data_IF_905750584616
#
_entry.id   IF_905750584616
#
_cell.length_a   1.000
_cell.length_b   1.000
_cell.length_c   1.000
_cell.angle_alpha   90.00
_cell.angle_beta   90.00
_cell.angle_gamma   90.00
#
_symmetry.space_group_name_H-M   'P 1'
#
loop_
_entity.id
_entity.type
_entity.pdbx_description
1 polymer ?
#
# COMPACT_ATOMS: atom_id res chain seq x y z
N UNK A 1 -9.21 29.82 0.20
CA UNK A 1 -9.49 29.18 -0.93
C UNK A 1 -8.99 27.51 -1.05
N UNK A 2 -7.50 27.05 -0.74
CA UNK A 2 -7.71 25.98 -0.55
C UNK A 2 -8.75 24.84 0.01
N UNK A 3 -8.59 25.05 1.39
CA UNK A 3 -9.70 24.80 1.79
C UNK A 3 -11.47 24.54 1.21
N UNK A 4 -11.19 25.56 0.95
CA UNK A 4 -12.93 25.77 0.58
C UNK A 4 -12.90 24.81 -0.84
N UNK A 5 -11.91 24.69 -1.89
CA UNK A 5 -11.37 23.27 -3.05
C UNK A 5 -11.23 22.02 -2.43
N UNK A 6 -10.83 21.80 -1.31
CA UNK A 6 -10.92 20.33 -0.80
C UNK A 6 -12.07 20.15 -0.05
N UNK A 7 -13.06 21.06 0.46
CA UNK A 7 -14.13 20.88 0.91
C UNK A 7 -15.08 20.30 -0.42
N UNK A 8 -14.86 21.11 -1.30
CA UNK A 8 -16.10 21.10 -2.68
C UNK A 8 -15.76 19.41 -3.29
N UNK A 9 -14.56 19.39 -3.22
CA UNK A 9 -13.94 17.73 -3.63
C UNK A 9 -14.63 16.54 -2.47
N UNK A 10 -14.81 16.78 -1.12
CA UNK A 10 -15.39 16.02 -0.52
C UNK A 10 -17.22 15.99 -0.42
N UNK A 11 -17.22 17.01 -1.33
CA UNK A 11 -19.11 17.36 -1.53
C UNK A 11 -19.54 16.56 -3.05
N UNK A 12 -18.38 15.92 -3.66
CA UNK A 12 -18.55 15.36 -5.19
C UNK A 12 -18.51 16.99 -5.98
N UNK A 13 -18.65 18.08 -5.74
CA UNK A 13 -17.98 18.96 -6.90
C UNK A 13 -17.02 19.14 -7.32
N UNK A 14 -16.56 18.03 -7.63
CA UNK A 14 -15.36 18.08 -8.21
C UNK A 14 -15.19 19.55 -9.27
N UNK A 15 -15.84 19.74 -10.34
CA UNK A 15 -15.20 20.89 -11.07
C UNK A 15 -15.28 22.06 -10.22
N UNK A 16 -15.98 22.23 -9.31
CA UNK A 16 -15.84 23.41 -9.07
C UNK A 16 -15.07 23.57 -7.82
N UNK A 17 -14.41 22.48 -7.16
CA UNK A 17 -13.17 22.26 -6.29
C UNK A 17 -11.66 22.12 -7.51
N UNK A 18 -11.65 21.81 -8.59
CA UNK A 18 -10.95 21.56 -9.60
C UNK A 18 -10.62 23.50 -9.71
N UNK A 19 -11.72 24.37 -10.16
CA UNK A 19 -11.50 25.75 -10.93
C UNK A 19 -11.17 26.22 -9.78
N UNK A 20 -11.68 26.34 -8.26
CA UNK A 20 -11.22 27.01 -7.41
C UNK A 20 -9.91 26.65 -7.05
N UNK A 21 -8.89 25.70 -6.80
CA UNK A 21 -7.61 25.21 -6.88
C UNK A 21 -6.91 25.68 -7.69
N UNK A 22 -7.44 26.02 -9.45
CA UNK A 22 -6.76 26.50 -10.18
C UNK A 22 -6.47 28.20 -9.77
N UNK A 23 -7.67 28.44 -9.71
CA UNK A 23 -7.40 30.32 -9.28
C UNK A 23 -6.34 29.97 -8.26
N UNK A 24 -6.65 29.25 -6.82
CA UNK A 24 -5.40 29.45 -6.30
C UNK A 24 -4.17 29.44 -6.63
N UNK A 25 -3.72 28.47 -7.16
CA UNK A 25 -2.36 28.06 -8.10
C UNK A 25 -2.30 29.07 -8.68
N UNK A 26 -3.36 30.17 -9.55
CA UNK A 26 -2.70 30.74 -9.78
C UNK A 26 -2.01 32.79 -8.68
N UNK A 27 -2.69 32.37 -7.94
CA UNK A 27 -2.01 33.69 -6.91
C UNK A 27 -0.86 33.27 -6.46
N UNK A 28 -1.24 32.22 -6.10
CA UNK A 28 0.38 31.80 -5.45
C UNK A 28 1.42 31.74 -6.38
N UNK A 29 0.86 31.48 -7.36
CA UNK A 29 2.04 32.05 -8.22
C UNK A 29 2.62 33.27 -8.91
N UNK A 30 1.32 34.37 -8.47
CA UNK A 30 1.81 35.56 -8.58
C UNK A 30 2.55 36.02 -7.38
N UNK A 31 1.90 35.24 -6.19
CA UNK A 31 2.85 35.61 -4.93
C UNK A 31 4.23 35.01 -4.80
N UNK A 32 4.37 34.18 -5.90
CA UNK A 32 5.83 33.66 -5.85
C UNK A 32 6.04 32.05 -4.86
N UNK A 33 4.84 31.72 -4.11
CA UNK A 33 4.77 31.49 -2.93
C UNK A 33 4.61 29.90 -3.36
N UNK A 34 5.54 29.13 -3.54
CA UNK A 34 5.99 27.30 -3.94
C UNK A 34 5.38 27.00 -3.54
N UNK A 35 5.11 26.88 -1.81
CA UNK A 35 4.09 26.12 -0.40
C UNK A 35 2.76 25.89 -0.98
N UNK A 36 2.52 27.28 -1.58
CA UNK A 36 1.04 27.67 -1.65
C UNK A 36 1.07 26.91 -3.03
N UNK A 37 1.92 26.98 -4.03
CA UNK A 37 1.50 26.60 -5.34
C UNK A 37 1.28 24.39 -5.37
N UNK A 38 2.39 24.01 -4.33
CA UNK A 38 2.54 22.41 -3.92
C UNK A 38 0.86 22.43 -3.49
N UNK A 39 0.23 22.94 -2.48
CA UNK A 39 -0.68 22.60 -1.68
C UNK A 39 -2.32 23.10 -3.17
N UNK A 40 -2.01 23.59 -3.42
CA UNK A 40 -3.06 24.01 -4.59
C UNK A 40 -3.39 22.62 -5.90
N UNK A 41 -1.67 22.19 -5.86
CA UNK A 41 -1.50 21.49 -7.06
C UNK A 41 -2.03 19.90 -6.63
N UNK A 42 -1.33 19.56 -5.28
CA UNK A 42 -2.46 18.45 -4.47
C UNK A 42 -3.63 18.38 -4.56
N UNK A 43 -4.40 19.40 -4.63
CA UNK A 43 -5.86 19.69 -4.73
C UNK A 43 -6.59 19.59 -6.18
N UNK A 44 -5.39 19.99 -7.19
CA UNK A 44 -5.70 20.06 -8.78
C UNK A 44 -5.52 18.14 -9.08
N UNK A 45 -4.63 17.61 -8.95
CA UNK A 45 -3.93 16.58 -8.90
C UNK A 45 -5.02 15.59 -8.29
N UNK A 46 -5.69 15.60 -6.78
CA UNK A 46 -6.98 14.57 -6.75
C UNK A 46 -8.12 15.15 -7.35
N UNK A 47 -8.78 16.38 -7.86
CA UNK A 47 -9.80 16.24 -8.67
C UNK A 47 -9.39 15.31 -9.87
N UNK A 48 -8.86 15.82 -10.36
CA UNK A 48 -8.36 15.31 -11.84
C UNK A 48 -8.24 13.64 -11.57
N UNK A 49 -8.10 13.38 -10.61
CA UNK A 49 -7.84 11.46 -9.87
C UNK A 49 -9.31 11.35 -10.19
N UNK A 50 -10.09 11.97 -9.40
CA UNK A 50 -11.72 12.23 -9.13
C UNK A 50 -12.15 11.99 -10.62
N UNK A 51 -11.72 12.15 -10.97
CA UNK A 51 -12.37 12.35 -13.07
C UNK A 51 -11.67 11.52 -13.94
N UNK A 52 -10.75 10.27 -13.02
CA UNK A 52 -10.20 9.19 -14.08
C UNK A 52 -9.21 9.85 -15.30
N UNK A 53 -8.77 10.52 -14.76
CA UNK A 53 -7.35 11.87 -15.60
C UNK A 53 -6.52 12.04 -14.52
N UNK A 54 -5.72 11.23 -14.19
CA UNK A 54 -4.77 11.56 -13.51
C UNK A 54 -3.69 12.45 -13.74
N UNK A 55 -3.28 11.84 -15.04
CA UNK A 55 -2.66 12.50 -16.32
C UNK A 55 -2.34 13.91 -16.58
N UNK A 56 -3.73 14.62 -16.61
CA UNK A 56 -3.43 16.32 -16.72
C UNK A 56 -2.87 16.60 -14.97
N UNK A 57 -3.03 16.06 -14.12
CA UNK A 57 -3.04 16.74 -12.91
C UNK A 57 -1.11 16.84 -12.78
N UNK A 58 -0.65 15.83 -12.96
CA UNK A 58 0.51 15.82 -13.06
C UNK A 58 1.12 16.49 -14.20
N UNK A 59 0.70 16.52 -15.31
CA UNK A 59 1.00 17.57 -16.62
C UNK A 59 1.20 19.09 -15.69
N UNK A 60 0.00 19.24 -14.87
CA UNK A 60 0.18 20.98 -14.20
C UNK A 60 1.32 21.15 -13.42
N UNK A 61 1.14 19.88 -12.82
CA UNK A 61 2.31 19.70 -11.85
C UNK A 61 4.03 19.94 -12.76
N UNK A 62 4.04 19.24 -13.49
CA UNK A 62 5.27 19.23 -14.27
C UNK A 62 5.37 20.71 -14.84
N UNK A 63 4.38 21.16 -15.50
CA UNK A 63 4.63 22.24 -15.91
C UNK A 63 4.78 23.40 -14.61
N UNK A 64 4.75 23.58 -13.75
CA UNK A 64 4.74 24.83 -12.80
C UNK A 64 6.22 23.75 -12.41
N UNK A 65 6.80 23.20 -12.05
CA UNK A 65 8.06 22.24 -12.19
C UNK A 65 8.88 23.20 -13.00
N UNK A 66 8.50 23.03 -14.78
CA UNK A 66 9.64 23.42 -15.02
C UNK A 66 9.50 25.18 -15.35
N UNK A 67 8.81 25.93 -14.78
CA UNK A 67 9.06 27.18 -14.28
C UNK A 67 9.70 27.84 -13.18
N UNK A 68 9.55 26.93 -11.85
CA UNK A 68 10.48 26.68 -10.80
C UNK A 68 12.01 26.34 -10.97
N UNK A 69 12.17 25.56 -11.75
CA UNK A 69 13.28 25.00 -12.26
C UNK A 69 14.43 26.30 -13.17
N UNK A 70 13.42 27.23 -14.15
CA UNK A 70 14.20 28.13 -14.95
C UNK A 70 14.22 29.49 -13.91
N UNK A 71 13.76 29.52 -12.79
CA UNK A 71 13.72 30.57 -11.99
C UNK A 71 14.90 30.04 -10.54
N UNK A 72 15.64 29.28 -10.49
CA UNK A 72 16.84 28.94 -9.65
C UNK A 72 16.54 28.79 -8.22
N UNK A 73 14.83 28.72 -8.24
CA UNK A 73 14.25 28.30 -7.30
C UNK A 73 14.22 26.84 -6.37
N UNK A 74 15.62 26.66 -5.72
CA UNK A 74 15.94 25.33 -5.88
C UNK A 74 15.01 24.47 -4.26
N UNK A 75 14.35 25.32 -3.49
CA UNK A 75 13.14 25.10 -2.28
C UNK A 75 12.25 24.50 -2.98
N UNK A 76 11.23 25.50 -3.59
CA UNK A 76 10.67 24.91 -4.48
C UNK A 76 10.33 24.15 -5.69
N UNK A 77 11.66 23.56 -6.24
CA UNK A 77 12.12 22.45 -7.19
C UNK A 77 11.64 20.95 -6.16
N UNK A 78 12.51 21.18 -5.29
CA UNK A 78 12.23 20.01 -4.70
C UNK A 78 10.82 19.65 -3.94
N UNK A 79 10.64 20.82 -3.14
CA UNK A 79 8.83 20.32 -3.12
C UNK A 79 7.82 20.02 -3.97
N UNK A 80 8.17 20.18 -5.45
CA UNK A 80 7.19 20.13 -6.53
C UNK A 80 7.69 18.38 -6.49
N UNK A 81 9.15 18.39 -6.92
CA UNK A 81 9.56 17.30 -6.76
C UNK A 81 8.98 16.04 -6.30
N UNK A 82 8.70 16.24 -5.24
CA UNK A 82 8.49 15.21 -3.45
C UNK A 82 6.87 14.73 -4.33
N UNK A 83 6.04 16.24 -4.28
CA UNK A 83 4.75 15.92 -4.67
C UNK A 83 4.43 15.09 -5.57
N UNK A 84 5.42 15.38 -6.85
CA UNK A 84 5.12 14.47 -8.07
C UNK A 84 5.70 13.24 -7.84
N UNK A 85 6.60 12.68 -6.75
CA UNK A 85 7.01 11.30 -6.50
C UNK A 85 5.91 10.62 -6.07
N UNK A 86 5.07 11.27 -5.05
CA UNK A 86 4.29 11.14 -4.17
C UNK A 86 2.86 10.33 -4.82
N UNK A 87 2.87 11.37 -5.84
CA UNK A 87 1.66 11.26 -6.82
C UNK A 87 2.01 10.27 -7.33
N UNK A 88 3.28 9.79 -8.53
CA UNK A 88 3.55 8.94 -9.16
C UNK A 88 3.09 7.19 -8.55
N UNK A 89 3.77 7.59 -6.70
CA UNK A 89 3.69 6.08 -5.79
C UNK A 89 2.26 6.10 -6.02
N UNK A 90 1.15 6.75 -5.50
CA UNK A 90 -0.28 6.39 -5.37
C UNK A 90 -0.67 6.28 -6.81
N UNK A 91 -0.28 6.52 -7.56
CA UNK A 91 -0.59 6.01 -9.14
C UNK A 91 -0.52 5.11 -9.34
N UNK A 92 0.64 3.83 -8.67
CA UNK A 92 1.65 2.41 -8.78
C UNK A 92 2.00 2.95 -9.94
N UNK A 93 3.07 3.93 -10.33
CA UNK A 93 3.60 4.22 -10.98
C UNK A 93 5.23 4.16 -10.49
N UNK A 94 5.85 2.91 -9.88
CA UNK A 94 6.67 3.29 -8.87
C UNK A 94 8.12 3.69 -9.26
N UNK A 95 8.50 3.15 -11.19
CA UNK A 95 9.40 3.55 -11.90
C UNK A 95 9.42 5.54 -12.12
N UNK A 96 8.66 6.19 -12.32
CA UNK A 96 8.53 7.22 -12.51
C UNK A 96 8.13 8.44 -10.78
N UNK A 97 7.45 7.35 -9.89
CA UNK A 97 7.86 7.74 -8.84
C UNK A 97 9.96 7.57 -8.00
N UNK A 98 10.10 6.47 -7.99
CA UNK A 98 12.01 6.48 -8.34
C UNK A 98 12.38 7.61 -9.16
N UNK A 99 12.21 7.98 -10.13
CA UNK A 99 12.75 8.94 -11.04
C UNK A 99 12.43 10.29 -10.55
N UNK A 100 11.93 10.76 -10.08
CA UNK A 100 11.39 11.79 -9.41
C UNK A 100 11.75 12.14 -7.95
N UNK A 101 12.05 10.94 -7.15
CA UNK A 101 12.48 11.02 -5.80
C UNK A 101 14.29 11.37 -5.90
N UNK A 102 14.45 10.78 -7.35
CA UNK A 102 16.15 10.83 -7.25
C UNK A 102 16.69 12.40 -7.92
N UNK A 103 15.65 13.02 -8.11
CA UNK A 103 16.02 14.29 -8.78
C UNK A 103 15.82 15.13 -7.77
N UNK A 104 15.03 14.57 -6.19
CA UNK A 104 15.00 15.46 -5.27
C UNK A 104 16.03 15.38 -4.44
N UNK A 105 16.56 14.13 -4.32
CA UNK A 105 17.29 14.07 -3.74
C UNK A 105 18.62 14.65 -4.27
N UNK A 106 19.16 15.24 -5.40
CA UNK A 106 20.68 15.58 -5.37
C UNK A 106 20.20 17.06 -4.96
N UNK A 107 19.59 17.87 -4.91
CA UNK A 107 18.90 18.92 -4.45
C UNK A 107 18.88 18.93 -3.11
N UNK A 108 17.99 18.41 -2.42
CA UNK A 108 18.14 17.90 -0.66
C UNK A 108 19.48 18.03 -0.42
N UNK A 109 20.55 17.31 -1.02
CA UNK A 109 21.90 16.95 -0.53
C UNK A 109 22.60 18.80 -0.69
N UNK A 110 22.08 19.40 -1.72
CA UNK A 110 23.10 20.65 -1.55
C UNK A 110 22.51 21.78 -0.43
N UNK A 111 21.23 21.50 -0.18
CA UNK A 111 20.03 22.03 1.04
C UNK A 111 20.74 21.55 1.96
N UNK A 112 21.39 20.38 2.22
CA UNK A 112 21.90 20.04 3.70
C UNK A 112 20.39 19.53 4.14
N UNK A 113 19.51 19.32 3.46
CA UNK A 113 17.97 19.12 4.11
C UNK A 113 18.13 17.25 4.28
N UNK A 114 18.17 16.92 5.76
CA UNK A 114 18.66 15.78 5.89
C UNK A 114 17.22 15.08 6.06
N UNK A 115 15.94 15.78 6.73
CA UNK A 115 14.89 15.48 6.69
C UNK A 115 13.90 15.17 5.42
N UNK A 116 14.32 15.74 4.16
CA UNK A 116 13.42 16.07 2.87
C UNK A 116 14.38 14.67 2.29
N UNK A 117 15.32 14.19 2.48
CA UNK A 117 16.59 13.23 1.97
C UNK A 117 15.92 11.79 2.97
N UNK A 118 15.60 11.91 4.16
CA UNK A 118 15.11 11.04 4.80
C UNK A 118 13.80 10.45 4.27
N UNK A 119 12.91 11.10 4.24
CA UNK A 119 11.90 11.44 3.23
C UNK A 119 11.72 10.58 1.99
N UNK A 120 12.59 11.26 1.06
CA UNK A 120 12.43 10.38 -0.05
C UNK A 120 13.23 8.76 -0.27
N UNK A 121 14.11 8.43 0.53
CA UNK A 121 14.63 7.60 0.80
C UNK A 121 13.44 6.35 1.69
N UNK A 122 12.73 6.96 2.23
CA UNK A 122 11.11 5.76 2.55
C UNK A 122 10.23 6.24 1.29
N UNK A 123 10.20 7.01 0.54
CA UNK A 123 9.58 6.61 -0.50
C UNK A 123 10.06 5.56 -1.75
N UNK A 124 10.95 5.96 -1.99
CA UNK A 124 12.56 4.82 -2.72
C UNK A 124 12.01 3.68 -1.51
N UNK A 125 11.71 2.81 -1.13
CA UNK A 125 11.87 1.87 0.05
C UNK A 125 10.69 1.63 -0.37
N UNK A 126 9.64 1.94 -0.12
CA UNK A 126 8.26 1.30 -0.93
C UNK A 126 7.98 1.64 -2.42
N UNK A 127 8.47 2.04 -2.91
CA UNK A 127 8.59 1.64 -4.05
C UNK A 127 9.26 0.68 -4.70
N UNK A 128 10.23 0.44 -3.89
CA UNK A 128 11.15 -0.85 -4.26
C UNK A 128 10.46 -2.16 -4.17
N UNK A 129 10.33 -1.92 -2.76
CA UNK A 129 9.59 -3.00 -1.76
C UNK A 129 8.13 -3.62 -3.07
N UNK A 130 7.27 -2.72 -3.89
CA UNK A 130 6.13 -2.10 -4.49
C UNK A 130 6.70 -3.25 -5.89
N UNK A 131 7.87 -2.65 -6.10
CA UNK A 131 8.87 -4.00 -7.52
C UNK A 131 9.31 -5.27 -6.95
N UNK A 132 9.51 -5.62 -5.74
CA UNK A 132 9.34 -6.89 -4.90
C UNK A 132 11.09 -7.17 -5.05
N UNK A 133 11.75 -5.84 -5.03
CA UNK A 133 13.56 -6.03 -4.71
C UNK A 133 13.53 -5.31 -2.74
N UNK A 134 13.43 -6.43 -2.62
CA UNK A 134 13.19 -5.98 -1.11
C UNK A 134 14.50 -5.95 -0.18
N UNK A 135 15.59 -6.34 -0.89
CA UNK A 135 17.10 -5.70 -0.60
C UNK A 135 17.25 -4.36 -0.67
N UNK A 136 16.91 -4.10 -2.11
CA UNK A 136 16.64 -2.77 -1.92
C UNK A 136 16.24 -1.51 -1.42
N UNK A 137 14.83 -1.37 -0.97
CA UNK A 137 13.89 -1.24 0.23
C UNK A 137 14.33 -1.23 1.39
N UNK A 138 15.07 -2.24 1.31
CA UNK A 138 15.98 -2.16 2.70
C UNK A 138 16.72 -1.45 3.01
N UNK A 139 17.83 -1.29 1.83
CA UNK A 139 18.82 -0.60 1.98
C UNK A 139 18.55 0.76 1.81
N UNK A 140 17.79 1.66 1.33
CA UNK A 140 16.57 3.09 1.72
C UNK A 140 16.15 3.06 2.85
N UNK A 141 15.42 1.95 3.50
CA UNK A 141 15.14 2.58 4.79
C UNK A 141 16.30 2.68 6.10
N UNK A 142 17.27 2.32 5.55
CA UNK A 142 18.36 2.18 6.39
C UNK A 142 19.08 3.62 6.22
N UNK A 143 19.16 3.97 4.69
CA UNK A 143 19.64 5.56 4.13
C UNK A 143 18.59 6.66 5.22
N UNK A 144 17.40 5.98 5.21
CA UNK A 144 16.44 7.15 5.72
C UNK A 144 16.88 7.16 7.19
N UNK A 145 16.85 5.81 8.04
CA UNK A 145 17.09 6.11 9.81
C UNK A 145 18.49 7.06 9.39
N UNK A 146 19.29 7.21 9.25
CA UNK A 146 20.37 7.50 9.03
C UNK A 146 20.10 9.31 8.66
N UNK A 147 19.57 9.33 7.92
CA UNK A 147 19.25 10.96 7.37
C UNK A 147 17.90 11.35 8.22
N UNK A 148 16.97 10.68 9.15
CA UNK A 148 16.05 11.20 10.33
C UNK A 148 17.16 11.25 11.76
N UNK A 149 17.87 10.45 12.04
CA UNK A 149 18.93 10.65 12.88
C UNK A 149 19.98 12.10 13.09
N UNK A 150 20.34 12.16 11.66
CA UNK A 150 21.17 13.18 11.50
C UNK A 150 20.22 14.60 11.76
N UNK A 151 19.11 14.21 11.35
CA UNK A 151 17.91 15.28 11.41
C UNK A 151 17.54 15.86 12.93
N UNK A 152 17.97 14.94 13.83
CA UNK A 152 17.29 14.86 15.29
C UNK A 152 15.85 14.38 15.58
N UNK A 153 14.67 14.07 14.07
CA UNK A 153 13.93 13.42 14.47
C UNK A 153 12.99 12.38 14.76
N UNK A 154 12.66 12.34 15.67
CA UNK A 154 12.17 10.80 16.52
C UNK A 154 11.47 10.41 15.39
N UNK A 155 10.51 11.22 15.15
CA UNK A 155 9.18 10.87 14.45
C UNK A 155 9.46 9.82 13.13
N UNK A 156 10.32 10.71 12.67
CA UNK A 156 11.10 10.16 11.49
C UNK A 156 12.16 8.51 11.47
N UNK A 157 12.40 8.87 12.97
CA UNK A 157 13.86 7.44 12.90
C UNK A 157 12.46 6.11 13.20
N UNK A 158 11.14 6.73 14.20
CA UNK A 158 10.30 5.93 14.49
C UNK A 158 9.68 4.77 12.99
N UNK A 159 9.79 5.53 11.70
CA UNK A 159 9.10 5.85 10.74
C UNK A 159 9.85 4.71 9.82
N UNK A 160 11.47 4.87 10.16
CA UNK A 160 12.36 4.12 9.11
C UNK A 160 12.24 2.95 9.91
N UNK A 161 12.63 2.68 10.88
CA UNK A 161 12.70 1.59 11.84
C UNK A 161 10.97 0.63 11.97
N UNK A 162 10.00 1.16 11.56
CA UNK A 162 8.82 0.28 11.40
C UNK A 162 8.92 -0.02 9.98
N UNK A 163 9.48 0.76 8.89
CA UNK A 163 10.04 0.41 7.28
C UNK A 163 10.39 -0.51 7.57
N UNK A 164 12.17 -0.75 8.06
CA UNK A 164 13.01 -1.71 7.97
C UNK A 164 11.85 -3.28 9.31
N UNK A 165 11.56 -2.80 9.70
CA UNK A 165 10.71 -4.04 10.36
C UNK A 165 9.98 -4.77 9.59
N UNK A 166 8.59 -3.87 8.95
CA UNK A 166 8.33 -4.06 7.67
C UNK A 166 8.70 -5.25 6.05
N UNK A 167 9.67 -4.34 6.14
CA UNK A 167 10.31 -5.27 5.10
C UNK A 167 11.41 -6.58 5.27
N UNK A 168 11.83 -6.70 6.37
CA UNK A 168 12.47 -8.02 7.66
C UNK A 168 11.00 -9.09 7.20
N UNK A 169 9.99 -8.96 8.03
CA UNK A 169 8.68 -9.60 7.68
C UNK A 169 8.36 -9.95 6.24
N UNK A 170 8.66 -9.13 5.89
CA UNK A 170 8.40 -9.50 4.29
C UNK A 170 9.29 -10.29 3.24
N UNK A 171 10.34 -10.12 3.89
CA UNK A 171 11.51 -11.26 3.51
C UNK A 171 11.45 -12.53 4.15
N UNK A 172 10.49 -12.68 5.31
CA UNK A 172 9.96 -14.15 6.08
C UNK A 172 11.10 -14.05 7.37
N UNK A 173 12.09 -12.55 7.89
CA UNK A 173 13.06 -12.67 9.21
C UNK A 173 12.21 -11.64 10.31
N UNK A 174 10.98 -11.81 10.77
CA UNK A 174 10.54 -11.00 11.58
C UNK A 174 11.36 -11.27 12.97
N UNK A 175 12.07 -12.18 13.27
CA UNK A 175 13.23 -12.27 14.13
C UNK A 175 14.11 -10.81 14.34
N UNK A 176 14.57 -10.56 12.90
CA UNK A 176 15.59 -10.14 12.76
C UNK A 176 15.48 -8.08 12.84
N UNK A 177 13.90 -7.82 13.04
CA UNK A 177 13.02 -6.76 13.31
C UNK A 177 13.80 -5.99 14.07
N UNK A 178 13.83 -4.78 14.10
CA UNK A 178 14.60 -4.06 15.20
C UNK A 178 13.35 -3.28 16.31
N UNK A 179 11.66 -3.30 15.86
CA UNK A 179 11.00 -4.05 16.93
C UNK A 179 10.14 -5.06 16.94
N UNK A 180 11.08 -6.25 16.66
CA UNK A 180 10.36 -7.51 17.51
C UNK A 180 10.57 -7.99 18.99
N UNK A 181 11.19 -7.29 19.43
CA UNK A 181 11.57 -7.04 20.94
C UNK A 181 10.44 -6.56 21.73
N UNK A 182 9.81 -5.04 21.21
CA UNK A 182 8.67 -4.69 21.10
C UNK A 182 7.61 -5.29 21.51
N UNK A 183 7.35 -5.67 20.50
CA UNK A 183 6.36 -6.93 19.90
C UNK A 183 5.83 -8.05 21.34
N UNK A 184 6.98 -8.93 21.05
CA UNK A 184 7.09 -9.73 22.00
C UNK A 184 7.11 -9.26 23.58
N UNK A 185 7.29 -8.06 24.29
CA UNK A 185 6.89 -7.19 25.46
C UNK A 185 5.69 -7.21 25.24
N UNK A 186 5.17 -6.36 24.12
CA UNK A 186 3.76 -6.77 24.18
C UNK A 186 2.91 -7.46 24.05
N UNK A 187 3.14 -8.17 23.67
CA UNK A 187 2.66 -10.03 24.12
C UNK A 187 2.34 -10.37 25.47
N UNK A 188 3.19 -10.11 25.89
CA UNK A 188 3.24 -10.47 27.66
C UNK A 188 2.73 -9.67 28.43
N UNK A 189 2.80 -8.13 27.87
CA UNK A 189 1.45 -7.44 28.57
C UNK A 189 0.37 -7.73 28.43
N UNK A 190 -0.39 -8.13 26.82
CA UNK A 190 -1.58 -8.83 26.82
C UNK A 190 -1.76 -10.27 27.38
N UNK A 191 -0.95 -11.20 27.78
CA UNK A 191 -0.72 -12.43 28.53
C UNK A 191 -1.33 -12.20 30.25
N UNK A 192 -0.68 -11.01 30.21
CA UNK A 192 -1.16 -10.57 32.38
C UNK A 192 -2.21 -9.84 32.04
N UNK A 193 -2.52 -8.91 31.42
CA UNK A 193 -4.05 -8.63 31.16
C UNK A 193 -5.04 -9.24 30.74
N UNK A 194 -4.66 -10.33 29.91
CA UNK A 194 -5.68 -11.82 30.20
C UNK A 194 -6.33 -11.76 31.91
N UNK A 195 -4.55 -12.43 32.39
CA UNK A 195 -4.35 -13.65 33.66
C UNK A 195 -4.90 -12.69 34.89
N UNK A 196 -5.30 -11.19 34.46
CA UNK A 196 -5.46 -10.30 35.50
C UNK A 196 -7.41 -9.67 35.38
N UNK A 197 -7.67 -10.22 34.37
CA UNK A 197 -8.81 -9.45 33.72
C UNK A 197 -8.97 -8.09 34.25
N UNK A 198 -7.88 -7.77 33.46
CA UNK A 198 -7.99 -5.94 33.05
C UNK A 198 -8.15 -5.38 31.70
N UNK A 199 -9.94 -5.28 31.59
CA UNK A 199 -10.54 -4.70 30.24
C UNK A 199 -9.70 -3.41 29.54
N UNK A 200 -8.92 -2.70 30.29
CA UNK A 200 -8.36 -1.16 29.70
C UNK A 200 -6.93 -1.15 29.43
N UNK A 201 -6.21 -2.68 30.34
CA UNK A 201 -5.15 -3.21 29.67
C UNK A 201 -5.15 -3.38 28.38
N UNK A 202 -6.10 -4.62 28.25
CA UNK A 202 -6.40 -5.14 27.04
C UNK A 202 -6.37 -4.12 25.66
N UNK A 203 -7.22 -3.50 25.64
CA UNK A 203 -7.42 -2.04 25.03
C UNK A 203 -6.09 -1.48 24.40
N UNK A 204 -5.68 -0.93 25.78
CA UNK A 204 -4.45 -0.34 25.56
C UNK A 204 -2.78 -1.40 24.79
N UNK A 205 -2.75 -2.46 25.21
CA UNK A 205 -2.07 -3.52 24.77
C UNK A 205 -2.42 -3.59 23.20
N UNK A 206 -3.45 -3.91 23.20
CA UNK A 206 -4.28 -4.06 21.07
C UNK A 206 -3.66 -3.25 20.45
N UNK A 207 -4.59 -2.13 21.01
CA UNK A 207 -3.74 -0.49 19.75
C UNK A 207 -2.43 -0.61 19.64
N UNK A 208 -1.07 -0.96 20.82
CA UNK A 208 0.20 -1.26 20.71
C UNK A 208 0.44 -2.55 19.50
N UNK A 209 -0.22 -3.39 19.69
CA UNK A 209 0.11 -4.76 19.31
C UNK A 209 0.02 -4.38 17.60
N UNK A 210 -1.63 -3.68 18.06
CA UNK A 210 -1.61 -3.11 15.97
C UNK A 210 -1.34 -2.37 15.29
N UNK A 211 0.04 -1.64 15.96
CA UNK A 211 0.84 -0.80 15.25
C UNK A 211 1.92 -1.71 15.28
N UNK A 212 2.17 -2.63 15.34
CA UNK A 212 3.27 -3.43 15.42
C UNK A 212 3.10 -4.65 14.36
N UNK A 213 1.84 -5.31 14.01
CA UNK A 213 0.39 -6.22 13.72
C UNK A 213 1.70 -7.19 12.83
N UNK A 214 2.22 -6.38 11.52
CA UNK A 214 3.13 -7.59 11.10
C UNK A 214 4.08 -8.16 11.91
N UNK A 215 4.48 -7.79 12.85
CA UNK A 215 5.60 -8.52 13.57
C UNK A 215 5.29 -9.66 14.42
N UNK A 216 3.61 -9.77 14.92
CA UNK A 216 3.38 -10.70 15.67
C UNK A 216 2.96 -11.54 14.58
N UNK A 217 3.19 -13.15 14.62
CA UNK A 217 2.58 -13.95 14.09
C UNK A 217 1.35 -14.73 14.43
N UNK A 218 0.86 -15.77 13.69
CA UNK A 218 -0.16 -16.36 14.63
C UNK A 218 0.21 -17.20 15.36
N UNK A 219 1.38 -18.27 15.34
CA UNK A 219 2.42 -18.84 15.94
C UNK A 219 2.57 -17.54 17.66
N UNK A 220 2.93 -16.70 17.47
CA UNK A 220 3.27 -15.56 18.48
C UNK A 220 1.75 -15.72 19.68
N UNK A 221 0.98 -15.39 18.98
CA UNK A 221 -0.35 -15.03 19.18
C UNK A 221 -0.93 -16.83 19.84
N UNK A 222 -1.02 -17.50 19.27
CA UNK A 222 -1.34 -18.95 19.99
C UNK A 222 -0.07 -19.18 21.05
N UNK A 223 0.76 -19.14 20.76
CA UNK A 223 2.01 -19.47 22.19
C UNK A 223 1.62 -18.66 23.42
N UNK A 224 0.83 -17.64 23.41
CA UNK A 224 0.75 -16.57 24.53
C UNK A 224 -0.95 -16.98 25.16
N UNK A 225 -2.09 -17.56 24.11
CA UNK A 225 -3.33 -17.21 24.14
C UNK A 225 -3.12 -18.92 24.66
N UNK A 226 -3.04 -20.17 24.17
CA UNK A 226 -3.53 -21.16 24.72
C UNK A 226 -2.98 -21.67 26.08
N UNK A 227 -1.54 -21.57 26.36
CA UNK A 227 -1.35 -21.86 27.78
C UNK A 227 -2.68 -20.99 28.83
N UNK A 228 -3.03 -19.84 28.64
CA UNK A 228 -3.66 -19.15 29.35
C UNK A 228 -5.02 -19.59 28.99
N UNK A 229 -5.37 -20.10 28.30
CA UNK A 229 -7.02 -20.72 27.68
C UNK A 229 -7.23 -21.94 28.58
N UNK A 230 -5.91 -22.87 28.55
CA UNK A 230 -5.75 -23.93 28.87
C UNK A 230 -5.58 -23.83 30.20
N UNK A 231 -4.90 -23.15 31.42
CA UNK A 231 -5.13 -23.02 32.80
C UNK A 231 -6.35 -22.25 32.75
N UNK A 232 -7.33 -21.41 32.93
CA UNK A 232 -7.89 -20.61 32.83
C UNK A 232 -9.30 -20.86 31.65
N UNK A 233 -10.33 -21.83 31.56
CA UNK A 233 -11.14 -21.75 30.71
C UNK A 233 -11.90 -21.02 30.50
N UNK A 234 -12.35 -19.71 32.36
CA UNK A 234 -13.26 -18.85 31.55
C UNK A 234 -12.60 -17.79 31.44
N UNK A 235 -11.31 -17.06 30.42
CA UNK A 235 -10.93 -16.60 30.22
C UNK A 235 -11.20 -16.06 28.45
N UNK A 236 -12.18 -17.32 28.40
CA UNK A 236 -12.41 -17.23 26.98
C UNK A 236 -13.87 -16.33 26.81
N UNK A 237 -14.52 -16.51 27.62
CA UNK A 237 -16.39 -15.97 28.52
C UNK A 237 -15.12 -14.50 28.26
N UNK A 238 -14.77 -13.73 29.39
CA UNK A 238 -14.09 -12.76 29.53
C UNK A 238 -13.57 -11.92 28.36
N UNK A 239 -12.86 -12.72 27.12
CA UNK A 239 -12.26 -12.29 26.07
C UNK A 239 -13.36 -12.11 25.19
N UNK A 240 -14.48 -12.95 24.87
CA UNK A 240 -15.50 -12.48 24.75
C UNK A 240 -16.29 -11.69 24.45
N UNK A 241 -16.51 -11.14 25.90
CA UNK A 241 -17.19 -9.99 26.25
C UNK A 241 -16.12 -8.54 26.23
N UNK A 242 -15.01 -8.72 26.11
CA UNK A 242 -14.30 -7.59 24.91
C UNK A 242 -13.87 -7.14 24.28
N UNK A 243 -14.89 -8.38 22.99
CA UNK A 243 -15.59 -8.13 21.68
C UNK A 243 -14.41 -9.23 20.64
N UNK A 244 -13.82 -10.04 21.72
CA UNK A 244 -13.24 -11.07 20.52
C UNK A 244 -14.05 -12.08 20.40
N UNK A 245 -13.64 -12.44 18.98
CA UNK A 245 -14.59 -13.65 18.36
C UNK A 245 -13.65 -15.20 17.90
N UNK A 246 -13.73 -16.06 19.01
CA UNK A 246 -13.20 -17.59 18.98
C UNK A 246 -14.29 -18.19 18.58
N UNK A 247 -15.44 -18.06 18.27
CA UNK A 247 -16.54 -18.95 17.69
C UNK A 247 -16.01 -19.30 16.19
N UNK A 248 -15.56 -20.09 15.70
CA UNK A 248 -15.68 -19.97 13.87
C UNK A 248 -16.96 -19.85 13.40
N UNK A 249 -17.01 -19.15 12.51
CA UNK A 249 -18.19 -18.94 11.81
C UNK A 249 -18.39 -19.93 10.91
N UNK A 250 -19.75 -20.48 11.40
CA UNK A 250 -19.98 -21.79 11.21
C UNK A 250 -20.87 -22.36 12.30
N UNK A 251 -21.75 -21.58 12.78
CA UNK A 251 -23.07 -21.91 14.11
C UNK A 251 -24.33 -21.25 13.55
N UNK A 252 -24.22 -21.39 11.75
CA UNK A 252 -25.66 -20.84 11.82
C UNK A 252 -25.44 -21.11 9.99
N UNK A 253 -25.57 -22.07 9.30
CA UNK A 253 -25.80 -22.11 7.84
C UNK A 253 -25.03 -21.08 6.84
N UNK A 254 -24.44 -20.22 7.22
CA UNK A 254 -23.62 -19.61 6.34
C UNK A 254 -21.30 -19.77 5.94
N UNK A 255 -20.91 -20.46 5.20
CA UNK A 255 -19.82 -20.29 5.25
C UNK A 255 -19.23 -19.33 5.54
N UNK A 256 -18.15 -19.19 6.07
CA UNK A 256 -17.24 -18.09 6.71
C UNK A 256 -16.86 -17.30 4.98
N UNK A 257 -17.02 -16.20 5.06
CA UNK A 257 -16.04 -16.04 3.50
C UNK A 257 -15.45 -15.96 3.73
N UNK A 258 -14.21 -16.82 2.85
CA UNK A 258 -12.72 -17.35 3.32
C UNK A 258 -12.02 -15.94 2.03
N UNK A 259 -11.08 -15.07 2.64
CA UNK A 259 -9.95 -14.21 1.31
C UNK A 259 -9.03 -15.18 1.35
N UNK A 260 -8.78 -16.26 0.93
CA UNK A 260 -8.10 -17.06 0.23
C UNK A 260 -6.69 -16.31 -0.58
N UNK A 261 -5.43 -15.86 -0.12
CA UNK A 261 -4.57 -15.18 -0.77
C UNK A 261 -3.55 -16.44 -1.76
N UNK A 262 -3.41 -16.29 -2.47
CA UNK A 262 -2.74 -17.29 -3.26
C UNK A 262 -1.10 -16.65 -3.62
N UNK A 263 -0.40 -17.37 -3.57
CA UNK A 263 0.78 -17.04 -4.22
C UNK A 263 0.64 -16.94 -5.94
N UNK A 264 1.32 -15.79 -6.68
CA UNK A 264 0.56 -15.56 -7.93
C UNK A 264 0.93 -16.44 -8.72
N UNK A 265 1.76 -17.53 -8.34
CA UNK A 265 2.73 -18.99 -8.98
C UNK A 265 1.49 -20.06 -8.93
N UNK A 266 1.03 -20.55 -7.66
CA UNK A 266 -0.22 -21.38 -7.21
C UNK A 266 -1.73 -21.03 -7.87
N UNK A 267 -1.71 -19.71 -7.92
CA UNK A 267 -3.09 -19.59 -8.49
C UNK A 267 -3.50 -19.58 -10.39
N UNK A 268 -1.86 -19.51 -10.65
CA UNK A 268 -1.74 -19.34 -11.87
C UNK A 268 -2.07 -20.91 -12.88
N UNK A 269 -1.14 -22.02 -11.79
CA UNK A 269 -0.96 -23.10 -11.98
C UNK A 269 -2.68 -23.73 -11.60
N UNK A 270 -3.30 -23.11 -10.42
CA UNK A 270 -4.44 -23.75 -10.66
C UNK A 270 -5.63 -23.69 -11.39
N UNK A 271 -5.98 -22.20 -12.15
CA UNK A 271 -6.68 -22.30 -12.86
C UNK A 271 -6.33 -23.27 -14.16
N UNK A 272 -5.33 -23.33 -14.82
CA UNK A 272 -4.79 -24.17 -15.73
C UNK A 272 -5.24 -25.94 -15.63
N UNK A 273 -5.09 -25.99 -14.65
CA UNK A 273 -5.27 -27.50 -13.92
C UNK A 273 -6.33 -27.68 -13.39
N UNK A 274 -7.54 -26.73 -13.52
CA UNK A 274 -9.10 -26.65 -13.30
C UNK A 274 -9.59 -26.92 -14.91
N UNK A 275 -8.92 -26.85 -15.78
CA UNK A 275 -9.72 -26.53 -16.79
C UNK A 275 -10.17 -25.26 -17.47
N UNK A 276 -10.04 -24.19 -16.77
CA UNK A 276 -10.15 -22.80 -17.07
C UNK A 276 -9.05 -22.23 -17.83
N UNK A 277 -8.43 -22.96 -19.04
CA UNK A 277 -7.69 -22.33 -20.04
C UNK A 277 -7.15 -20.74 -20.22
N UNK A 278 -7.87 -19.97 -19.69
CA UNK A 278 -7.81 -18.44 -19.52
C UNK A 278 -6.21 -18.18 -18.51
N UNK A 279 -5.34 -18.59 -19.78
CA UNK A 279 -3.68 -17.45 -19.72
C UNK A 279 -3.96 -16.26 -19.81
N UNK A 280 -3.62 -15.22 -19.25
CA UNK A 280 -3.66 -14.23 -18.32
C UNK A 280 -3.63 -12.96 -20.18
N UNK A 281 -5.12 -13.03 -20.63
CA UNK A 281 -5.93 -11.40 -21.54
C UNK A 281 -6.81 -11.02 -20.62
N UNK A 282 -6.80 -11.13 -19.43
CA UNK A 282 -8.05 -10.59 -18.88
C UNK A 282 -7.51 -9.67 -17.96
N UNK A 283 -7.53 -7.73 -18.72
CA UNK A 283 -8.02 -7.02 -18.07
C UNK A 283 -8.92 -6.88 -16.82
N UNK A 284 -8.31 -6.82 -15.74
CA UNK A 284 -9.74 -6.95 -14.41
C UNK A 284 -10.60 -6.28 -14.33
N UNK A 285 -11.79 -6.33 -14.60
CA UNK A 285 -13.81 -5.66 -14.25
C UNK A 285 -13.58 -5.79 -12.73
N UNK A 286 -13.72 -4.43 -11.84
CA UNK A 286 -13.91 -4.79 -10.28
C UNK A 286 -14.77 -5.54 -10.06
N UNK A 287 -14.45 -6.06 -8.99
CA UNK A 287 -14.87 -6.91 -8.38
C UNK A 287 -16.63 -6.67 -7.82
N UNK A 288 -17.56 -7.57 -8.57
CA UNK A 288 -18.72 -7.55 -8.08
C UNK A 288 -19.22 -8.77 -7.73
N UNK A 289 -20.31 -8.62 -6.50
CA UNK A 289 -21.15 -9.89 -5.67
C UNK A 289 -21.52 -10.72 -6.61
N UNK A 290 -21.84 -11.97 -6.94
CA UNK A 290 -22.88 -13.01 -7.66
C UNK A 290 -22.81 -13.95 -6.23
N UNK A 291 -24.82 -13.76 -5.71
CA UNK A 291 -24.89 -14.45 -4.79
C UNK A 291 -26.15 -13.40 -3.75
N UNK A 292 -26.75 -14.41 -2.69
CA UNK A 292 -27.81 -13.74 -1.80
C UNK A 292 -26.77 -13.76 -0.52
N UNK A 293 -27.11 -12.86 0.35
CA UNK A 293 -26.85 -12.82 1.56
C UNK A 293 -26.82 -13.94 2.44
N UNK A 294 -25.71 -14.88 2.68
CA UNK A 294 -26.13 -16.05 3.51
C UNK A 294 -25.72 -17.70 3.07
N UNK A 295 -25.47 -17.61 1.89
CA UNK A 295 -25.04 -19.27 1.12
C UNK A 295 -23.62 -18.74 0.15
N UNK A 296 -22.96 -19.09 1.16
CA UNK A 296 -21.37 -19.07 -0.28
C UNK A 296 -20.97 -18.14 -0.94
N UNK A 297 -20.14 -16.99 -0.31
CA UNK A 297 -20.01 -15.98 -1.57
C UNK A 297 -18.24 -16.65 -1.83
N UNK A 298 -17.96 -16.57 -2.70
CA UNK A 298 -16.52 -16.53 -3.30
C UNK A 298 -15.94 -14.94 -4.12
N UNK A 299 -15.41 -14.77 -3.51
CA UNK A 299 -14.81 -12.97 -4.46
C UNK A 299 -13.19 -13.50 -4.40
N UNK A 300 -13.01 -13.46 -5.58
CA UNK A 300 -11.69 -13.88 -6.26
C UNK A 300 -11.05 -12.41 -6.76
N UNK A 301 -9.61 -12.06 -5.94
CA UNK A 301 -9.30 -10.18 -6.58
C UNK A 301 -7.96 -11.01 -7.51
N UNK A 302 -7.55 -10.64 -8.58
CA UNK A 302 -6.43 -10.67 -9.52
C UNK A 302 -5.92 -8.83 -9.51
N UNK A 303 -4.55 -9.16 -9.44
CA UNK A 303 -4.07 -7.28 -9.89
C UNK A 303 -3.24 -8.24 -11.21
N UNK A 304 -3.48 -6.63 -11.49
CA UNK A 304 -2.75 -6.62 -13.28
C UNK A 304 -1.27 -6.89 -13.45
N UNK A 305 -0.89 -7.55 -14.19
CA UNK A 305 0.66 -7.25 -14.18
C UNK A 305 0.66 -7.01 -15.83
N UNK A 306 1.95 -5.94 -15.94
CA UNK A 306 2.23 -5.13 -17.30
C UNK A 306 3.00 -6.38 -17.81
N UNK A 307 3.50 -7.48 -17.71
CA UNK A 307 4.52 -8.21 -18.38
C UNK A 307 3.90 -9.18 -18.84
N UNK A 308 2.64 -9.49 -18.73
CA UNK A 308 1.92 -10.97 -19.51
C UNK A 308 2.04 -11.58 -20.91
N UNK A 309 2.85 -10.62 -21.29
CA UNK A 309 2.44 -10.67 -23.19
C UNK A 309 4.23 -11.25 -23.13
N UNK A 310 5.09 -10.84 -22.73
CA UNK A 310 6.71 -11.60 -23.40
C UNK A 310 6.53 -12.99 -22.89
N UNK A 311 6.44 -13.42 -21.62
CA UNK A 311 6.39 -14.64 -21.56
C UNK A 311 5.61 -15.42 -21.82
N UNK A 312 4.43 -15.32 -22.30
CA UNK A 312 3.77 -16.16 -23.16
C UNK A 312 4.02 -16.11 -24.64
N UNK A 313 4.27 -15.44 -25.00
CA UNK A 313 5.27 -15.67 -26.85
C UNK A 313 6.31 -16.47 -26.85
N UNK A 314 7.07 -16.08 -25.51
CA UNK A 314 8.22 -16.90 -25.60
C UNK A 314 8.11 -18.60 -25.16
N UNK A 315 7.22 -18.94 -24.83
CA UNK A 315 6.22 -20.10 -24.73
C UNK A 315 6.01 -20.96 -25.76
N UNK A 316 5.83 -19.85 -26.77
CA UNK A 316 5.05 -20.19 -28.09
C UNK A 316 3.33 -20.21 -27.98
N UNK A 317 3.45 -20.54 -26.64
CA UNK A 317 1.46 -21.16 -26.33
C UNK A 317 0.69 -19.99 -27.26
N UNK A 318 -0.22 -20.08 -27.84
CA UNK A 318 -1.39 -19.73 -28.41
C UNK A 318 -2.84 -19.69 -28.08
N UNK A 319 -3.33 -19.29 -26.66
CA UNK A 319 -4.67 -19.83 -26.55
C UNK A 319 -5.53 -20.20 -27.39
N UNK A 320 -5.74 -18.86 -28.36
CA UNK A 320 -7.00 -18.46 -28.95
C UNK A 320 -7.02 -19.32 -30.29
N UNK A 321 -5.83 -20.03 -30.84
CA UNK A 321 -5.74 -21.28 -31.78
C UNK A 321 -6.37 -22.08 -31.44
N UNK A 322 -5.71 -22.82 -30.38
CA UNK A 322 -6.81 -24.40 -29.71
C UNK A 322 -8.06 -23.87 -29.10
N UNK A 323 -8.80 -22.76 -28.91
CA UNK A 323 -10.27 -22.79 -28.86
C UNK A 323 -10.86 -22.53 -30.29
N UNK A 324 -10.23 -22.17 -30.98
CA UNK A 324 -11.41 -21.68 -32.31
C UNK A 324 -11.37 -23.65 -33.06
N UNK A 325 -10.37 -24.45 -32.32
CA UNK A 325 -10.41 -25.79 -32.92
C UNK A 325 -11.75 -26.68 -31.73
N UNK A 326 -11.81 -26.15 -30.87
CA UNK A 326 -12.96 -26.76 -29.42
C UNK A 326 -14.24 -26.14 -30.24
N UNK A 327 -14.72 -24.67 -30.37
CA UNK A 327 -15.56 -24.57 -30.43
C UNK A 327 -16.18 -24.13 -32.18
N UNK A 328 -15.22 -24.51 -33.08
CA UNK A 328 -16.08 -24.93 -34.55
C UNK A 328 -16.40 -26.46 -34.51
N UNK A 329 -16.57 -26.98 -33.57
CA UNK A 329 -16.11 -28.84 -33.74
C UNK A 329 -15.86 -28.80 -34.92
N UNK A 330 -14.61 -29.02 -34.66
CA UNK A 330 -13.32 -29.51 -35.93
C UNK A 330 -12.87 -30.83 -35.39
N UNK A 331 -13.54 -31.52 -35.50
CA UNK A 331 -13.52 -33.15 -35.26
C UNK A 331 -12.64 -33.67 -36.41
N UNK A 332 -12.22 -32.95 -37.34
CA UNK A 332 -11.84 -33.61 -38.70
C UNK A 332 -11.14 -32.60 -39.49
N UNK A 333 -9.89 -32.29 -38.74
CA UNK A 333 -8.74 -31.98 -39.66
C UNK A 333 -7.55 -31.59 -39.05
N UNK A 334 -6.94 -32.05 -38.91
CA UNK A 334 -5.48 -31.78 -38.96
C UNK A 334 -4.99 -33.12 -38.99
N UNK A 335 -3.76 -33.86 -39.88
CA UNK A 335 -2.82 -34.72 -40.41
C UNK A 335 -1.94 -34.56 -38.70
#
# INVERSE_FOLDING_TARGET
MITVARAQLRMEKVSAGLKTATEALGIFRDLKSTRGMVKSLEVVVQAHMLQDNPNSGLQAANKELTAVKTSGNQRGEVDLLEMIAQTHAMLGQPHSALKAASQAMDIFAGLRDNMGQGNMYLLMADMQRALGTLDEATKFSDKALKCFRAAGSKWGEEQALQSISSLLVDRGQPEKAPKRGEAQKALKELQKAIEMRKPDDIKTVEEKLNKLGNLVSDADIQGILSPVLLKDPSALEFLEEQGWQFKKEGAAGGGATKIKQYPHKGFYLHMIMTGMNFGPQFRVVNPYRIGTPGVDCTCITVSQLPETEAWQMEMGYRPGMLDSGLQCQAQQAFP
#
